data_IF_669799354442
#
_entry.id   IF_669799354442
#
_cell.length_a   1.000
_cell.length_b   1.000
_cell.length_c   1.000
_cell.angle_alpha   90.00
_cell.angle_beta   90.00
_cell.angle_gamma   90.00
#
_symmetry.space_group_name_H-M   'P 1'
#
loop_
_entity.id
_entity.type
_entity.pdbx_description
1 polymer ?
#
# COMPACT_ATOMS: atom_id res chain seq x y z
N UNK A 1 -24.73 -11.26 -15.63
CA UNK A 1 -24.12 -10.10 -15.70
C UNK A 1 -22.53 -10.73 -15.11
N UNK A 2 -22.14 -10.41 -15.64
CA UNK A 2 -20.39 -10.66 -15.31
C UNK A 2 -19.83 -9.27 -13.97
N UNK A 3 -19.59 -10.07 -12.75
CA UNK A 3 -19.24 -9.29 -11.40
C UNK A 3 -18.15 -8.08 -12.00
N UNK A 4 -17.98 -7.08 -11.34
CA UNK A 4 -16.86 -6.24 -11.73
C UNK A 4 -15.53 -6.80 -11.75
N UNK A 5 -14.65 -6.33 -12.11
CA UNK A 5 -13.30 -6.77 -11.67
C UNK A 5 -12.66 -5.89 -11.08
N UNK A 6 -12.14 -6.04 -9.96
CA UNK A 6 -11.70 -4.37 -9.06
C UNK A 6 -10.04 -5.40 -9.17
N UNK A 7 -8.75 -4.29 -8.78
CA UNK A 7 -8.02 -4.33 -8.70
C UNK A 7 -7.35 -3.29 -7.65
N UNK A 8 -6.50 -3.86 -6.62
CA UNK A 8 -6.58 -2.99 -5.22
C UNK A 8 -4.89 -3.06 -5.27
N UNK A 9 -4.50 -1.51 -5.52
CA UNK A 9 -3.09 -1.43 -5.14
C UNK A 9 -2.83 -1.02 -3.92
N UNK A 10 -2.11 -1.54 -3.44
CA UNK A 10 -1.47 -1.21 -1.96
C UNK A 10 -0.07 -0.69 -2.20
N UNK A 11 0.03 0.64 -1.88
CA UNK A 11 1.29 1.30 -0.34
C UNK A 11 1.96 0.66 0.73
N UNK A 12 3.31 0.60 1.24
CA UNK A 12 3.19 0.21 2.01
C UNK A 12 3.69 0.95 2.95
N UNK A 13 5.11 2.19 3.08
CA UNK A 13 5.51 2.83 3.81
C UNK A 13 4.39 4.08 4.31
N UNK A 14 3.70 4.28 5.48
CA UNK A 14 3.25 5.60 6.11
C UNK A 14 1.78 4.77 5.59
N UNK A 15 1.66 4.16 4.79
CA UNK A 15 0.11 3.69 4.36
C UNK A 15 -0.59 2.75 5.29
N UNK A 16 0.65 1.01 5.43
CA UNK A 16 0.29 -0.22 6.10
C UNK A 16 1.37 -0.26 7.17
N UNK A 17 2.66 0.19 7.08
CA UNK A 17 3.30 -0.08 8.31
C UNK A 17 4.46 1.76 8.32
N UNK A 18 4.97 1.53 9.46
CA UNK A 18 6.23 2.57 9.67
C UNK A 18 7.42 1.92 10.00
N UNK A 19 8.28 2.42 9.39
CA UNK A 19 9.73 1.98 9.39
C UNK A 19 10.62 2.84 10.42
N UNK A 20 10.98 3.08 11.72
CA UNK A 20 11.62 3.86 12.40
C UNK A 20 13.21 3.25 13.02
N UNK A 21 13.80 4.32 12.84
CA UNK A 21 15.15 4.11 13.70
C UNK A 21 15.38 4.22 15.26
N UNK A 22 14.46 4.96 15.59
CA UNK A 22 13.84 4.56 17.11
C UNK A 22 12.51 3.74 17.77
N UNK A 23 12.48 3.32 18.81
CA UNK A 23 11.47 2.84 19.16
C UNK A 23 10.18 3.23 19.42
N UNK A 24 9.48 3.16 19.12
CA UNK A 24 7.52 3.54 19.11
C UNK A 24 7.27 2.18 19.98
N UNK A 25 7.44 2.95 21.72
CA UNK A 25 6.37 2.27 22.84
C UNK A 25 5.29 1.60 22.28
N UNK A 26 3.99 2.81 21.72
CA UNK A 26 2.87 2.46 21.58
C UNK A 26 2.61 2.03 20.19
N UNK A 27 3.55 1.51 19.80
CA UNK A 27 3.05 0.98 18.05
C UNK A 27 3.67 -0.70 17.92
N UNK A 28 2.41 -1.57 17.90
CA UNK A 28 3.07 -2.63 17.23
C UNK A 28 3.79 -3.27 16.38
N UNK A 29 5.06 -3.72 17.30
CA UNK A 29 6.03 -4.20 16.35
C UNK A 29 5.82 -5.20 15.12
N UNK A 30 6.32 -5.08 14.29
CA UNK A 30 6.05 -5.80 12.85
C UNK A 30 7.07 -6.94 12.43
N UNK A 31 8.17 -6.37 12.64
CA UNK A 31 9.46 -7.07 12.49
C UNK A 31 10.44 -5.78 12.46
N UNK A 32 11.97 -6.24 12.82
CA UNK A 32 13.23 -5.51 12.91
C UNK A 32 14.07 -5.92 11.34
N UNK A 33 13.71 -5.29 10.37
CA UNK A 33 14.92 -4.67 9.31
C UNK A 33 16.34 -4.38 9.85
N UNK A 34 16.99 -5.46 9.29
CA UNK A 34 18.22 -5.06 10.30
C UNK A 34 19.04 -5.08 11.66
N UNK A 35 19.54 -3.96 11.93
CA UNK A 35 19.70 -3.98 13.29
C UNK A 35 19.20 -2.97 14.11
N UNK A 36 18.65 -2.02 13.13
CA UNK A 36 18.70 -0.68 13.22
C UNK A 36 17.22 0.16 12.94
N UNK A 37 16.33 -1.07 11.96
CA UNK A 37 15.10 -0.43 11.49
C UNK A 37 14.15 -1.31 12.34
N UNK A 38 12.77 -0.41 12.96
CA UNK A 38 12.28 -1.12 13.73
C UNK A 38 10.88 -0.80 12.80
N UNK A 39 10.24 -1.94 11.93
CA UNK A 39 9.08 -1.92 11.14
C UNK A 39 7.49 -2.45 12.07
N UNK A 40 7.07 -1.36 11.65
CA UNK A 40 5.42 -1.23 12.97
C UNK A 40 3.99 -1.37 12.17
N UNK A 41 3.12 -2.15 12.29
CA UNK A 41 2.06 -2.01 11.74
C UNK A 41 0.80 -1.02 12.08
N UNK A 42 0.45 -0.74 10.95
CA UNK A 42 -0.64 0.16 11.23
C UNK A 42 -1.87 -0.51 11.61
N UNK A 43 -2.63 -0.03 12.88
CA UNK A 43 -4.07 -0.38 13.24
C UNK A 43 -4.93 -0.93 11.97
N UNK A 44 -5.62 -1.86 12.10
CA UNK A 44 -6.34 -2.16 10.96
C UNK A 44 -5.97 -2.93 10.08
N UNK A 45 -4.53 -2.79 9.12
CA UNK A 45 -3.71 -3.09 8.29
C UNK A 45 -3.81 -4.38 7.68
N UNK A 46 -4.40 -4.96 8.41
CA UNK A 46 -4.81 -6.43 8.41
C UNK A 46 -6.56 -7.04 7.75
N UNK A 47 -6.92 -6.16 8.62
CA UNK A 47 -8.85 -5.77 8.50
C UNK A 47 -8.89 -5.34 6.53
N UNK A 48 -7.99 -4.40 5.93
CA UNK A 48 -8.13 -3.99 5.14
C UNK A 48 -7.66 -4.52 3.74
N UNK A 49 -6.32 -5.55 4.00
CA UNK A 49 -6.10 -6.55 3.32
C UNK A 49 -6.75 -7.47 3.11
N UNK A 50 -7.54 -8.12 4.22
CA UNK A 50 -8.44 -9.35 4.25
C UNK A 50 -9.67 -8.96 3.08
N UNK A 51 -10.22 -7.69 3.15
CA UNK A 51 -11.60 -6.83 2.70
C UNK A 51 -11.19 -7.08 1.23
N UNK A 52 -9.98 -6.40 0.56
CA UNK A 52 -8.85 -6.19 -0.47
C UNK A 52 -9.31 -7.63 -1.17
N UNK A 53 -8.45 -8.75 -0.29
CA UNK A 53 -8.51 -10.22 -0.97
C UNK A 53 -9.71 -10.45 -1.02
N UNK A 54 -11.29 -10.28 -0.66
CA UNK A 54 -12.19 -10.62 -0.77
C UNK A 54 -13.04 -10.18 -2.16
N UNK A 55 -12.39 -8.81 -2.45
CA UNK A 55 -13.43 -7.99 -3.16
C UNK A 55 -12.63 -7.85 -4.70
N UNK A 56 -10.72 -8.07 -5.11
CA UNK A 56 -10.53 -8.18 -5.97
C UNK A 56 -8.89 -8.88 -5.76
N UNK A 57 -8.13 -8.71 -7.05
CA UNK A 57 -6.47 -8.87 -6.84
C UNK A 57 -6.01 -7.67 -5.74
N UNK A 58 -4.81 -8.24 -5.87
CA UNK A 58 -3.55 -7.28 -5.15
C UNK A 58 -2.96 -7.03 -5.43
N UNK A 59 -1.91 -5.89 -6.09
CA UNK A 59 -1.12 -5.87 -6.04
C UNK A 59 -0.57 -4.74 -5.18
N UNK A 60 0.75 -4.84 -4.87
CA UNK A 60 1.72 -3.91 -3.78
C UNK A 60 2.89 -3.36 -4.91
N UNK A 61 2.65 -1.89 -4.40
CA UNK A 61 3.54 -1.09 -5.05
C UNK A 61 4.32 -0.08 -3.89
N UNK A 62 5.36 -0.32 -4.18
CA UNK A 62 6.49 0.39 -3.49
C UNK A 62 7.59 1.19 -4.11
N UNK A 63 7.75 2.99 -3.45
CA UNK A 63 8.73 2.97 -3.40
C UNK A 63 10.41 2.78 -2.87
N UNK A 64 10.32 1.55 -1.81
CA UNK A 64 10.88 0.70 -0.94
C UNK A 64 11.71 -0.46 -1.83
N UNK A 65 13.10 -0.60 -1.43
CA UNK A 65 13.74 -1.71 -2.02
C UNK A 65 12.73 -3.01 -1.78
N UNK A 66 12.67 -4.23 -2.84
CA UNK A 66 12.15 -5.28 -3.27
C UNK A 66 12.44 -6.01 -1.81
N UNK A 67 13.70 -6.33 -1.60
CA UNK A 67 13.65 -7.29 -0.02
C UNK A 67 12.91 -6.25 0.99
N UNK A 68 13.16 -5.16 1.33
CA UNK A 68 12.22 -5.33 2.36
C UNK A 68 10.65 -5.08 2.11
N UNK A 69 10.27 -4.66 1.08
CA UNK A 69 8.69 -4.96 0.62
C UNK A 69 8.25 -6.44 0.78
N UNK A 70 9.37 -7.37 0.13
CA UNK A 70 9.11 -9.05 0.64
C UNK A 70 8.68 -9.49 1.61
N UNK A 71 9.47 -8.40 2.64
CA UNK A 71 9.54 -9.31 4.42
C UNK A 71 8.24 -8.28 4.76
N UNK A 72 7.60 -7.10 4.85
CA UNK A 72 6.38 -6.58 4.73
C UNK A 72 5.13 -7.33 4.33
N UNK A 73 5.17 -7.66 3.45
CA UNK A 73 3.90 -8.64 2.94
C UNK A 73 4.49 -10.04 3.05
N UNK A 74 5.26 -10.72 3.79
CA UNK A 74 5.17 -11.87 4.29
C UNK A 74 4.65 -11.54 5.71
N UNK A 75 4.83 -11.16 6.22
CA UNK A 75 4.82 -10.68 8.05
C UNK A 75 3.28 -9.91 7.62
N UNK A 76 2.82 -9.17 6.94
CA UNK A 76 0.80 -8.85 6.94
C UNK A 76 0.30 -10.38 6.06
N UNK A 77 0.76 -10.95 5.52
CA UNK A 77 0.25 -12.12 5.10
C UNK A 77 -0.53 -11.58 3.57
N UNK A 78 0.24 -10.66 2.88
CA UNK A 78 0.06 -10.11 1.96
C UNK A 78 0.39 -10.67 1.01
N UNK A 79 -0.30 -11.23 0.13
CA UNK A 79 -0.09 -12.61 -1.30
C UNK A 79 -0.58 -11.60 -2.80
N UNK A 80 0.69 -10.49 -2.81
CA UNK A 80 0.22 -9.88 -4.00
C UNK A 80 0.14 -10.56 -5.46
N UNK A 81 -0.44 -10.10 -6.40
CA UNK A 81 -0.33 -11.16 -7.60
C UNK A 81 0.97 -10.57 -8.64
N UNK A 82 1.06 -9.24 -7.99
CA UNK A 82 2.43 -8.43 -8.33
C UNK A 82 3.45 -7.66 -7.05
N UNK A 83 4.19 -7.34 -7.30
CA UNK A 83 4.88 -6.92 -5.77
C UNK A 83 5.82 -6.49 -7.03
N UNK A 84 5.57 -4.85 -7.35
CA UNK A 84 6.29 -3.43 -7.85
C UNK A 84 6.90 -2.86 -6.74
N UNK A 85 8.18 -2.52 -6.83
CA UNK A 85 9.22 -1.77 -5.99
C UNK A 85 10.04 -0.83 -6.63
N UNK A 86 10.95 -0.54 -5.91
CA UNK A 86 11.78 1.01 -6.47
C UNK A 86 12.29 0.89 -8.00
N UNK A 87 12.91 -0.26 -7.98
CA UNK A 87 13.47 -0.47 -9.51
C UNK A 87 12.31 -0.45 -10.74
N UNK A 88 11.11 -0.75 -10.04
CA UNK A 88 9.80 -0.43 -10.98
C UNK A 88 9.08 0.73 -10.80
N UNK A 89 9.89 1.82 -10.17
CA UNK A 89 9.43 3.26 -9.89
C UNK A 89 9.94 3.89 -11.01
N UNK A 90 9.81 4.98 -12.04
CA UNK A 90 10.17 5.90 -12.88
C UNK A 90 11.03 6.93 -11.76
N UNK A 91 12.27 7.26 -12.15
CA UNK A 91 12.81 8.09 -11.20
C UNK A 91 12.89 9.59 -12.63
N UNK A 92 11.79 10.65 -11.55
CA UNK A 92 11.79 12.00 -12.08
C UNK A 92 12.56 13.27 -11.12
N UNK A 93 13.13 14.07 -11.51
CA UNK A 93 13.82 14.83 -10.67
C UNK A 93 14.47 14.33 -9.30
N UNK A 94 15.34 13.33 -9.32
CA UNK A 94 15.68 12.58 -8.27
C UNK A 94 14.64 11.94 -6.97
N UNK A 95 13.39 11.73 -7.83
CA UNK A 95 12.42 11.20 -6.99
C UNK A 95 11.60 10.07 -7.75
N UNK A 96 11.79 9.13 -6.56
CA UNK A 96 10.85 7.64 -7.47
C UNK A 96 9.06 8.29 -7.83
N UNK A 97 8.69 7.43 -8.71
CA UNK A 97 7.25 8.06 -9.14
C UNK A 97 6.67 6.81 -9.22
N UNK A 98 5.40 6.53 -9.10
CA UNK A 98 4.90 5.19 -9.49
C UNK A 98 3.97 5.74 -10.60
N UNK A 99 3.76 4.41 -11.61
CA UNK A 99 3.46 4.39 -13.52
C UNK A 99 1.92 3.43 -13.34
N UNK A 100 1.13 3.95 -13.35
CA UNK A 100 -0.51 2.80 -13.87
C UNK A 100 0.23 2.66 -15.05
N UNK A 101 0.17 1.10 -15.34
CA UNK A 101 0.04 0.21 -16.62
C UNK A 101 -1.07 0.18 -17.20
N UNK A 102 -0.84 0.23 -18.41
CA UNK A 102 -1.77 -0.11 -19.63
C UNK A 102 -2.87 -1.32 -19.53
N UNK A 103 -2.17 -2.58 -19.12
CA UNK A 103 -2.52 -3.70 -18.75
C UNK A 103 -3.81 -3.18 -17.42
N UNK A 104 -3.07 -2.53 -16.48
CA UNK A 104 -4.45 -2.74 -15.89
C UNK A 104 -5.75 -2.08 -16.31
N UNK A 105 -5.33 -1.13 -16.43
CA UNK A 105 -6.75 -0.58 -17.62
C UNK A 105 -7.45 -1.12 -18.35
N UNK A 106 -7.08 -2.05 -19.15
CA UNK A 106 -7.64 -2.91 -20.41
C UNK A 106 -8.33 -4.37 -19.54
N UNK A 107 -7.47 -4.72 -18.17
CA UNK A 107 -8.23 -5.99 -17.54
C UNK A 107 -9.04 -6.34 -16.13
N UNK A 108 -9.18 -4.50 -15.93
CA UNK A 108 -10.11 -4.22 -14.47
C UNK A 108 -10.89 -2.89 -15.08
N UNK A 109 -12.10 -3.52 -14.29
CA UNK A 109 -12.96 -2.36 -14.58
C UNK A 109 -12.64 -1.40 -13.15
N UNK A 110 -12.28 -1.46 -12.46
CA UNK A 110 -11.95 -0.37 -11.61
C UNK A 110 -10.82 -0.76 -10.85
N UNK A 111 -10.04 0.33 -10.42
CA UNK A 111 -8.46 0.50 -9.96
C UNK A 111 -8.62 1.50 -9.00
N UNK A 112 -8.49 0.90 -7.43
CA UNK A 112 -8.62 1.53 -6.43
C UNK A 112 -7.25 1.33 -5.38
N UNK A 113 -6.65 2.59 -5.38
CA UNK A 113 -5.23 2.95 -5.31
C UNK A 113 -5.17 3.23 -3.49
N UNK A 114 -4.81 2.49 -2.91
CA UNK A 114 -4.20 3.27 -1.58
C UNK A 114 -3.65 3.66 -1.00
N UNK A 115 -2.70 4.77 -1.17
CA UNK A 115 -1.55 4.83 -0.96
C UNK A 115 -1.96 6.40 -0.28
N UNK A 116 -1.00 7.39 1.16
CA UNK A 116 -0.77 8.30 1.83
C UNK A 116 -0.61 9.07 1.14
N UNK A 117 -0.02 9.21 -0.02
CA UNK A 117 1.34 9.93 -1.04
C UNK A 117 0.58 9.49 -2.59
N UNK A 118 -0.55 10.78 -2.70
CA UNK A 118 -0.95 10.58 -4.25
C UNK A 118 -0.42 11.06 -5.53
N UNK A 119 0.64 12.34 -4.78
CA UNK A 119 1.74 12.96 -6.04
C UNK A 119 2.56 11.79 -6.31
N UNK A 120 3.00 10.70 -5.51
CA UNK A 120 3.82 9.99 -6.15
C UNK A 120 3.49 8.94 -7.42
N UNK A 121 2.46 9.30 -7.86
CA UNK A 121 2.22 8.71 -9.05
C UNK A 121 1.86 9.91 -10.49
N UNK A 122 2.33 8.86 -11.45
CA UNK A 122 2.21 9.64 -12.82
C UNK A 122 0.94 8.74 -13.72
N UNK A 123 0.92 9.42 -14.30
CA UNK A 123 -0.60 8.86 -15.42
C UNK A 123 -1.75 8.04 -14.56
N UNK A 124 -2.85 9.36 -13.69
CA UNK A 124 -3.21 8.75 -12.91
C UNK A 124 -5.00 9.16 -12.84
N UNK A 125 -5.02 9.76 -14.08
CA UNK A 125 -6.27 10.55 -14.59
C UNK A 125 -7.62 9.53 -14.94
N UNK A 126 -7.18 8.42 -15.39
CA UNK A 126 -8.74 7.61 -15.82
C UNK A 126 -9.64 7.68 -15.05
N UNK A 127 -10.39 7.31 -15.65
CA UNK A 127 -12.10 7.22 -14.66
C UNK A 127 -11.88 5.98 -13.80
N UNK A 128 -11.52 5.04 -14.02
CA UNK A 128 -11.63 3.67 -13.51
C UNK A 128 -10.05 3.86 -12.36
N UNK A 129 -9.75 4.70 -12.11
CA UNK A 129 -8.37 4.80 -11.34
C UNK A 129 -9.75 5.56 -10.02
N UNK A 130 -9.66 5.23 -8.76
CA UNK A 130 -10.29 5.79 -7.47
C UNK A 130 -9.34 5.53 -6.55
N UNK A 131 -8.61 6.88 -5.74
CA UNK A 131 -7.53 7.04 -4.52
C UNK A 131 -8.22 7.56 -3.51
N UNK A 132 -7.47 6.01 -2.73
CA UNK A 132 -8.00 6.26 -0.80
C UNK A 132 -6.77 6.46 -0.32
N UNK A 133 -6.82 7.96 0.09
CA UNK A 133 -5.49 8.81 0.63
C UNK A 133 -5.98 8.94 2.35
N UNK A 134 -5.10 7.93 3.03
CA UNK A 134 -5.10 7.75 4.17
C UNK A 134 -4.14 8.96 4.78
N UNK A 135 -4.17 9.19 5.97
CA UNK A 135 -3.43 10.37 6.55
C UNK A 135 -2.04 9.24 7.10
N UNK A 136 -0.99 9.83 6.82
CA UNK A 136 -0.07 9.40 6.90
C UNK A 136 0.41 8.62 7.98
N UNK A 137 0.88 7.27 8.51
CA UNK A 137 1.08 6.69 10.01
C UNK A 137 2.20 6.55 10.05
N UNK A 138 2.57 7.66 11.79
CA UNK A 138 3.97 7.66 11.61
C UNK A 138 4.40 6.62 13.16
N UNK A 139 3.63 5.25 13.47
CA UNK A 139 3.30 4.07 14.01
C UNK A 139 2.82 4.59 15.47
N UNK A 140 1.92 5.43 15.64
CA UNK A 140 0.47 5.55 16.64
C UNK A 140 -0.55 4.33 16.68
N UNK A 141 -0.57 3.38 17.89
CA UNK A 141 -1.79 2.66 17.38
C UNK A 141 -2.46 3.07 17.90
N UNK A 142 -2.91 4.50 18.07
CA UNK A 142 -4.06 5.05 18.31
C UNK A 142 -4.21 5.42 16.65
N UNK A 143 -3.94 5.28 15.75
CA UNK A 143 -4.31 5.94 14.09
C UNK A 143 -5.75 5.58 13.71
N UNK A 144 -6.48 5.91 12.99
CA UNK A 144 -8.06 5.41 12.76
C UNK A 144 -7.81 5.74 11.41
N UNK A 145 -6.76 6.03 10.65
CA UNK A 145 -6.95 6.63 9.11
C UNK A 145 -7.27 5.62 8.15
N UNK A 146 -6.87 3.96 8.89
CA UNK A 146 -7.48 2.98 7.92
C UNK A 146 -9.12 2.88 8.09
N UNK A 147 -9.40 2.95 9.43
CA UNK A 147 -11.00 2.93 9.84
C UNK A 147 -11.72 3.73 9.07
N UNK A 148 -11.65 5.21 9.13
CA UNK A 148 -12.03 5.79 7.86
C UNK A 148 -12.13 5.08 6.73
N UNK A 149 -11.39 4.54 5.75
CA UNK A 149 -11.22 3.78 4.29
C UNK A 149 -12.17 2.74 4.43
N UNK A 150 -12.06 2.14 5.40
CA UNK A 150 -12.86 0.52 5.65
C UNK A 150 -14.36 1.07 5.58
N UNK A 151 -14.82 1.80 6.52
CA UNK A 151 -15.77 2.28 6.74
C UNK A 151 -16.80 2.87 5.79
N UNK A 152 -16.10 4.00 5.17
CA UNK A 152 -16.64 5.18 3.95
C UNK A 152 -16.77 4.29 2.30
N UNK A 153 -15.50 3.57 2.18
CA UNK A 153 -15.24 3.47 0.84
C UNK A 153 -15.23 1.60 0.41
N UNK A 154 -15.51 0.90 1.57
CA UNK A 154 -14.98 -0.47 1.42
C UNK A 154 -16.38 -1.24 2.08
#
# INVERSE_FOLDING_TARGET
MNATKKLFILDLDHTLIYGSFAEKESADLLFRYHKYLSVYERPLARELIEICKKKGDIIVYTTALRRYAKMICVSLDIKPIVLLSRKNCKTVDGKHKKLIKEDWLKNYDKIIIIDDSPNVWLNSTDLKIKFLVPNEFRGNKEDLGLNDIITTHM
#
